data_IF_506034845660
#
_entry.id   IF_506034845660
#
_cell.length_a   1.000
_cell.length_b   1.000
_cell.length_c   1.000
_cell.angle_alpha   90.00
_cell.angle_beta   90.00
_cell.angle_gamma   90.00
#
_symmetry.space_group_name_H-M   'P 1'
#
loop_
_entity.id
_entity.type
_entity.pdbx_description
1 polymer ?
#
# COMPACT_ATOMS: atom_id res chain seq x y z
N UNK A 1 -24.68 -1.02 20.01
CA UNK A 1 -22.85 -0.27 19.82
C UNK A 1 -23.36 0.80 19.14
N UNK A 2 -23.55 0.39 17.85
CA UNK A 2 -23.74 1.62 17.13
C UNK A 2 -24.44 2.79 17.26
N UNK A 3 -25.53 2.37 18.13
CA UNK A 3 -26.50 3.09 18.95
C UNK A 3 -25.79 5.10 19.82
N UNK A 4 -24.63 3.87 20.71
CA UNK A 4 -23.89 4.60 21.64
C UNK A 4 -22.85 5.65 21.24
N UNK A 5 -23.41 6.75 21.35
CA UNK A 5 -22.84 8.20 20.79
C UNK A 5 -21.03 8.13 21.27
N UNK A 6 -21.13 7.71 22.62
CA UNK A 6 -19.73 7.96 23.58
C UNK A 6 -18.82 7.08 22.82
N UNK A 7 -19.30 5.58 22.68
CA UNK A 7 -18.34 4.55 21.81
C UNK A 7 -17.88 5.27 20.17
N UNK A 8 -19.23 5.27 19.32
CA UNK A 8 -18.99 5.90 18.22
C UNK A 8 -17.91 7.20 17.70
N UNK A 9 -18.02 7.87 19.38
CA UNK A 9 -16.98 9.22 18.47
C UNK A 9 -15.66 8.43 18.89
N UNK A 10 -15.57 8.02 20.17
CA UNK A 10 -14.59 7.49 20.41
C UNK A 10 -13.46 6.89 19.35
N UNK A 11 -14.59 5.96 19.20
CA UNK A 11 -14.36 4.83 17.74
C UNK A 11 -13.87 5.74 16.71
N UNK A 12 -14.27 6.45 16.13
CA UNK A 12 -14.02 7.08 14.91
C UNK A 12 -12.57 7.93 15.43
N UNK A 13 -12.47 8.95 16.58
CA UNK A 13 -11.32 9.51 16.40
C UNK A 13 -9.61 8.58 16.91
N UNK A 14 -9.99 7.28 17.41
CA UNK A 14 -8.95 6.25 17.92
C UNK A 14 -8.28 5.31 16.35
N UNK A 15 -9.58 5.41 15.67
CA UNK A 15 -9.05 4.42 14.75
C UNK A 15 -8.62 5.36 13.41
N UNK A 16 -9.17 6.74 13.63
CA UNK A 16 -7.98 7.49 12.45
C UNK A 16 -6.85 7.91 13.46
N UNK A 17 -6.59 8.33 14.13
CA UNK A 17 -5.25 8.08 14.91
C UNK A 17 -4.64 6.59 14.75
N UNK A 18 -5.11 5.95 14.76
CA UNK A 18 -4.38 4.27 14.41
C UNK A 18 -4.10 4.13 13.09
N UNK A 19 -5.10 4.40 12.18
CA UNK A 19 -4.84 4.00 11.02
C UNK A 19 -3.36 5.12 10.45
N UNK A 20 -3.75 6.51 10.88
CA UNK A 20 -2.87 7.46 10.85
C UNK A 20 -1.07 7.54 11.07
N UNK A 21 -1.05 6.45 11.89
CA UNK A 21 -0.23 6.21 12.89
C UNK A 21 0.77 4.92 12.07
N UNK A 22 -0.17 3.77 11.54
CA UNK A 22 0.12 2.75 10.36
C UNK A 22 0.99 2.76 9.50
N UNK A 23 0.13 3.92 8.56
CA UNK A 23 0.20 4.58 7.71
C UNK A 23 1.74 5.27 7.21
N UNK A 24 1.81 5.83 8.38
CA UNK A 24 3.34 6.83 8.70
C UNK A 24 4.39 5.33 8.69
N UNK A 25 4.12 4.40 9.57
CA UNK A 25 4.91 3.19 9.44
C UNK A 25 5.55 2.23 8.41
N UNK A 26 4.52 2.21 7.39
CA UNK A 26 4.62 1.77 6.64
C UNK A 26 5.34 2.37 5.06
N UNK A 27 5.10 3.88 4.99
CA UNK A 27 5.56 4.32 3.99
C UNK A 27 6.95 5.01 4.85
N UNK A 28 7.61 5.25 5.82
CA UNK A 28 8.32 5.78 6.44
C UNK A 28 9.49 4.60 6.33
N UNK A 29 9.40 3.18 6.70
CA UNK A 29 9.60 2.00 6.28
C UNK A 29 10.03 1.58 5.07
N UNK A 30 9.27 1.53 3.68
CA UNK A 30 9.20 1.93 2.40
C UNK A 30 10.29 2.88 2.06
N UNK A 31 9.97 4.02 2.77
CA UNK A 31 11.38 5.22 2.27
C UNK A 31 12.70 4.67 2.61
N UNK A 32 12.76 4.14 3.69
CA UNK A 32 14.28 3.74 3.96
C UNK A 32 15.28 2.74 3.06
N UNK A 33 13.93 2.26 2.20
CA UNK A 33 14.92 1.32 1.15
C UNK A 33 14.57 2.33 -0.23
N UNK A 34 14.35 3.12 -0.40
CA UNK A 34 14.17 3.93 -2.09
C UNK A 34 12.83 3.76 -2.32
N UNK A 35 11.85 3.20 -2.11
CA UNK A 35 10.71 3.04 -2.05
C UNK A 35 9.52 3.93 -2.07
N UNK A 36 8.84 4.76 -2.51
CA UNK A 36 8.02 5.97 -2.63
C UNK A 36 6.56 5.31 -2.49
N UNK A 37 5.47 6.10 -1.75
CA UNK A 37 4.21 5.87 -2.19
C UNK A 37 3.21 7.12 -2.32
N UNK A 38 2.30 6.78 -3.14
CA UNK A 38 1.62 8.18 -3.68
C UNK A 38 0.89 8.68 -2.13
N UNK A 39 0.93 10.25 -2.24
CA UNK A 39 0.63 10.72 -0.78
C UNK A 39 -0.58 10.23 -0.49
N UNK A 40 -1.59 9.84 0.51
CA UNK A 40 -2.70 9.75 0.16
C UNK A 40 -2.78 10.14 2.42
N UNK A 41 -4.39 10.08 2.53
CA UNK A 41 -4.46 10.47 3.78
C UNK A 41 -6.00 9.79 4.11
N UNK A 42 -6.32 8.66 3.51
CA UNK A 42 -7.52 7.21 3.86
C UNK A 42 -6.58 6.18 3.37
N UNK A 43 -7.73 5.32 3.84
CA UNK A 43 -7.83 3.70 3.79
C UNK A 43 -6.89 3.02 4.34
N UNK A 44 -6.95 1.84 3.79
CA UNK A 44 -6.63 0.87 5.14
C UNK A 44 -4.79 -0.02 4.13
N UNK A 45 -4.41 1.08 2.98
CA UNK A 45 -3.76 0.52 1.89
C UNK A 45 -2.67 1.69 1.87
N UNK A 46 -1.50 1.25 1.13
CA UNK A 46 -0.51 2.57 0.39
C UNK A 46 -0.53 1.92 -0.96
N UNK A 47 -0.61 3.02 -1.74
CA UNK A 47 -0.38 2.60 -3.35
C UNK A 47 1.72 3.14 -3.31
N UNK A 48 1.80 2.01 -3.77
CA UNK A 48 3.61 1.98 -3.89
C UNK A 48 4.29 1.88 -5.00
N UNK A 49 5.02 3.20 -5.22
CA UNK A 49 5.76 2.91 -6.33
C UNK A 49 7.01 1.99 -6.64
N UNK A 50 7.01 1.37 -7.18
CA UNK A 50 7.80 0.09 -7.42
C UNK A 50 8.54 0.12 -8.96
N UNK A 51 8.01 1.20 -9.79
CA UNK A 51 8.37 1.20 -11.25
C UNK A 51 9.49 1.41 -11.42
N UNK A 52 11.07 2.00 -10.89
CA UNK A 52 12.58 1.79 -10.90
C UNK A 52 12.91 0.48 -10.33
N UNK A 53 12.23 -0.62 -9.80
CA UNK A 53 12.17 -2.11 -10.18
C UNK A 53 12.17 -2.74 -11.23
N UNK A 54 11.00 -2.63 -11.82
CA UNK A 54 11.10 -3.09 -12.71
C UNK A 54 11.97 -3.52 -13.61
N UNK A 55 12.07 -4.16 -14.76
CA UNK A 55 13.02 -4.51 -15.89
C UNK A 55 12.49 -3.70 -17.19
N UNK A 56 11.00 -3.12 -17.43
CA UNK A 56 10.73 -2.49 -18.34
C UNK A 56 9.87 -1.94 -18.21
N UNK A 57 9.53 -1.30 -18.48
CA UNK A 57 7.81 -0.39 -18.06
C UNK A 57 6.43 -1.28 -19.15
N UNK A 58 6.66 -2.73 -18.59
CA UNK A 58 5.32 -3.50 -19.27
C UNK A 58 4.81 -4.32 -17.79
N UNK A 59 3.25 -4.56 -18.60
CA UNK A 59 2.69 -5.92 -17.05
C UNK A 59 3.41 -6.82 -17.03
N UNK A 60 4.14 -7.47 -18.05
CA UNK A 60 5.22 -8.60 -17.46
C UNK A 60 6.34 -8.54 -16.98
N UNK A 61 6.96 -7.67 -16.79
CA UNK A 61 7.71 -6.79 -16.06
C UNK A 61 7.00 -6.85 -14.56
N UNK A 62 5.77 -6.40 -14.36
CA UNK A 62 5.41 -5.93 -12.94
C UNK A 62 5.18 -7.05 -12.61
N UNK A 63 4.55 -8.19 -13.26
CA UNK A 63 4.14 -10.05 -12.94
C UNK A 63 5.70 -10.36 -12.41
N UNK A 64 6.63 -10.38 -13.42
CA UNK A 64 7.51 -11.29 -12.79
C UNK A 64 8.34 -10.74 -11.68
N UNK A 65 8.34 -9.14 -10.85
CA UNK A 65 8.87 -8.30 -9.77
C UNK A 65 7.66 -9.24 -8.95
N UNK A 66 5.87 -9.27 -8.72
CA UNK A 66 5.34 -9.41 -8.08
C UNK A 66 5.89 -10.89 -7.82
N UNK A 67 6.00 -12.20 -8.65
CA UNK A 67 6.33 -13.13 -8.78
C UNK A 67 7.12 -13.20 -7.46
N UNK A 68 8.58 -12.83 -7.65
CA UNK A 68 9.70 -12.25 -6.67
C UNK A 68 9.02 -11.95 -5.52
N UNK A 69 8.56 -10.83 -5.18
CA UNK A 69 7.89 -10.71 -3.93
C UNK A 69 6.77 -11.86 -3.43
N UNK A 70 6.23 -12.32 -4.02
CA UNK A 70 5.64 -13.19 -3.36
C UNK A 70 6.45 -14.28 -3.17
N UNK A 71 6.90 -14.97 -4.03
CA UNK A 71 7.85 -16.48 -3.51
C UNK A 71 9.21 -16.42 -2.93
N UNK A 72 9.73 -15.49 -3.31
CA UNK A 72 11.27 -15.09 -3.02
C UNK A 72 11.54 -13.92 -1.44
N UNK A 73 10.72 -13.43 -1.08
CA UNK A 73 10.21 -11.97 -0.11
C UNK A 73 8.74 -12.73 0.76
N UNK A 74 8.18 -13.41 -0.06
CA UNK A 74 7.28 -13.95 1.21
C UNK A 74 6.27 -12.83 1.55
N UNK A 75 6.01 -12.66 0.44
CA UNK A 75 5.02 -10.88 0.86
C UNK A 75 3.56 -11.19 -0.07
N UNK A 76 2.50 -11.20 0.41
CA UNK A 76 1.24 -10.91 -0.66
C UNK A 76 0.71 -9.42 -0.54
N UNK A 77 1.14 -9.28 -1.76
CA UNK A 77 0.48 -7.66 -2.08
C UNK A 77 -0.36 -7.84 -3.41
N UNK A 78 -1.04 -6.85 -4.16
CA UNK A 78 -1.91 -6.97 -5.28
C UNK A 78 -0.85 -6.09 -6.39
N UNK A 79 -0.72 -6.96 -7.18
CA UNK A 79 -0.17 -5.73 -8.23
C UNK A 79 -1.17 -4.71 -9.03
N UNK A 80 -0.66 -3.67 -9.38
CA UNK A 80 -1.25 -2.53 -10.19
C UNK A 80 -2.25 -2.79 -11.16
N UNK A 81 -2.44 -4.11 -12.00
CA UNK A 81 -2.64 -4.64 -13.11
C UNK A 81 -4.20 -5.29 -12.61
N UNK A 82 -4.11 -5.48 -11.51
CA UNK A 82 -4.85 -6.42 -10.99
C UNK A 82 -6.11 -5.12 -10.34
N UNK A 83 -5.71 -4.00 -10.32
CA UNK A 83 -6.67 -3.00 -10.16
C UNK A 83 -6.79 -2.27 -11.42
N UNK A 84 -6.57 -2.81 -12.79
CA UNK A 84 -6.74 -1.93 -13.67
C UNK A 84 -6.10 -0.94 -13.96
N UNK A 85 -5.13 -0.69 -13.09
CA UNK A 85 -3.65 0.77 -13.29
C UNK A 85 -3.68 0.24 -14.74
N UNK A 86 -3.82 1.73 -15.49
CA UNK A 86 -3.07 2.12 -16.61
C UNK A 86 -1.60 2.01 -16.89
N UNK A 87 -1.03 2.34 -15.78
CA UNK A 87 0.91 2.37 -15.67
C UNK A 87 1.38 0.99 -14.92
N UNK A 88 2.13 -0.11 -15.14
CA UNK A 88 2.90 -0.91 -14.64
C UNK A 88 4.10 -0.53 -13.47
N UNK A 89 3.88 -1.01 -12.73
CA UNK A 89 4.77 -0.61 -11.46
C UNK A 89 4.29 -0.38 -10.41
N UNK A 90 2.50 0.05 -9.96
CA UNK A 90 2.02 0.07 -8.93
C UNK A 90 1.31 -1.19 -7.74
N UNK A 91 1.62 -0.93 -6.39
CA UNK A 91 1.25 -2.24 -5.89
C UNK A 91 0.75 -1.36 -4.83
#
# INVERSE_FOLDING_TARGET
>A
MLSDKKFTKNYISENQKRLKQRQKKLVSGLKKVGISCLKSNAGLFCWVDMRHLLSSNTFEAEIDLWKKIVYDVKLNISPGSSCHCIEPGWF
#
